data_IF_915678181718
#
_entry.id   IF_915678181718
#
_cell.length_a   1.000
_cell.length_b   1.000
_cell.length_c   1.000
_cell.angle_alpha   90.00
_cell.angle_beta   90.00
_cell.angle_gamma   90.00
#
_symmetry.space_group_name_H-M   'P 1'
#
loop_
_entity.id
_entity.type
_entity.pdbx_description
1 polymer ?
#
# COMPACT_ATOMS: atom_id res chain seq x y z
N UNK A 1 -6.69 -7.36 -3.18
CA UNK A 1 -8.13 -7.11 -2.69
C UNK A 1 -7.51 -5.86 -1.50
N UNK A 2 -8.16 -4.50 -1.06
CA UNK A 2 -8.37 -4.07 -0.14
C UNK A 2 -8.95 -4.18 1.37
N UNK A 3 -8.82 -4.86 2.09
CA UNK A 3 -9.69 -5.67 3.22
C UNK A 3 -10.06 -4.26 3.85
N UNK A 4 -9.78 -3.18 4.04
CA UNK A 4 -9.79 -2.33 4.48
C UNK A 4 -11.09 -1.38 4.11
N UNK A 5 -10.63 -1.57 2.46
CA UNK A 5 -12.26 -1.30 1.98
C UNK A 5 -13.91 -1.98 2.87
N UNK A 6 -13.97 -2.81 3.01
CA UNK A 6 -14.95 -4.03 3.43
C UNK A 6 -14.92 -3.66 4.91
N UNK A 7 -13.87 -3.45 5.71
CA UNK A 7 -13.78 -3.20 7.04
C UNK A 7 -14.17 -1.84 7.51
N UNK A 8 -13.85 -1.08 7.06
CA UNK A 8 -13.67 0.33 7.08
C UNK A 8 -14.65 1.12 5.80
N UNK A 9 -16.24 1.06 5.50
CA UNK A 9 -16.14 1.26 4.07
C UNK A 9 -16.77 2.80 4.34
N UNK A 10 -16.54 3.51 5.40
CA UNK A 10 -16.11 5.17 4.97
C UNK A 10 -14.89 5.73 4.71
N UNK A 11 -14.08 5.06 5.18
CA UNK A 11 -12.57 5.48 4.76
C UNK A 11 -11.77 4.08 4.95
N UNK A 12 -11.26 3.93 3.90
CA UNK A 12 -10.37 2.63 3.45
C UNK A 12 -9.03 2.91 4.42
N UNK A 13 -8.87 4.48 4.27
CA UNK A 13 -7.58 4.63 5.10
C UNK A 13 -7.50 5.33 6.69
N UNK A 14 -9.01 4.92 7.08
CA UNK A 14 -8.72 5.16 8.87
C UNK A 14 -7.71 4.86 9.68
N UNK A 15 -7.16 3.34 9.30
CA UNK A 15 -6.31 2.90 10.15
C UNK A 15 -5.21 3.62 9.99
N UNK A 16 -4.77 3.88 8.32
CA UNK A 16 -3.62 4.90 8.06
C UNK A 16 -3.06 6.56 9.17
N UNK A 17 -4.49 7.00 9.37
CA UNK A 17 -4.77 8.37 10.18
C UNK A 17 -4.31 7.83 11.40
N UNK A 18 -5.42 6.90 11.84
CA UNK A 18 -5.11 6.48 13.04
C UNK A 18 -3.72 5.96 13.64
N UNK A 19 -3.26 5.59 12.75
CA UNK A 19 -1.81 4.83 13.02
C UNK A 19 -0.67 5.96 12.56
N UNK A 20 -0.78 6.83 11.99
CA UNK A 20 -0.19 8.14 12.06
C UNK A 20 0.12 9.27 13.23
N UNK A 21 -1.60 9.40 14.28
CA UNK A 21 -1.74 9.98 14.58
C UNK A 21 -1.00 9.54 15.93
N UNK A 22 -1.07 8.24 16.23
CA UNK A 22 -0.11 7.95 17.52
C UNK A 22 1.61 7.70 17.23
N UNK A 23 1.88 7.59 16.16
CA UNK A 23 3.42 7.25 15.83
C UNK A 23 4.13 8.53 15.63
N UNK A 24 3.63 9.34 14.64
CA UNK A 24 3.51 10.96 14.26
C UNK A 24 2.65 11.92 15.09
N UNK A 25 2.39 11.90 16.01
CA UNK A 25 1.62 12.88 16.51
C UNK A 25 1.51 14.41 16.40
N UNK A 26 3.01 15.15 15.57
CA UNK A 26 3.12 16.11 15.52
C UNK A 26 2.95 16.33 14.35
N UNK A 27 2.74 15.88 13.29
CA UNK A 27 2.69 15.65 11.49
C UNK A 27 1.59 16.05 11.75
N UNK A 28 1.27 17.63 11.04
CA UNK A 28 0.03 17.96 10.15
C UNK A 28 0.04 17.74 8.55
N UNK A 29 -0.67 17.71 8.53
CA UNK A 29 -1.39 16.78 7.10
C UNK A 29 -1.32 18.07 5.90
N UNK A 30 -1.46 19.35 6.44
CA UNK A 30 -1.49 20.49 5.17
C UNK A 30 -0.50 20.38 4.48
N UNK A 31 1.06 20.02 4.55
CA UNK A 31 1.48 20.01 3.79
C UNK A 31 1.89 18.64 2.91
N UNK A 32 0.86 17.59 2.88
CA UNK A 32 1.05 16.48 2.12
C UNK A 32 -0.17 16.78 1.12
N UNK A 33 0.53 16.74 -0.51
CA UNK A 33 -0.56 16.46 -1.52
C UNK A 33 -1.16 15.71 -1.63
N UNK A 34 -0.80 14.20 -1.26
CA UNK A 34 -1.41 13.26 -1.91
C UNK A 34 -1.14 12.11 -0.80
N UNK A 35 -2.58 11.05 -0.34
CA UNK A 35 -3.00 10.23 0.50
C UNK A 35 -2.45 9.00 -0.26
N UNK A 36 -2.34 7.77 -0.63
CA UNK A 36 -2.55 6.70 -1.40
C UNK A 36 -2.11 5.73 -1.57
N UNK A 37 -2.26 4.57 -2.33
CA UNK A 37 -1.76 3.22 -1.89
C UNK A 37 -0.41 2.68 -2.53
N UNK A 38 0.12 2.19 -2.68
CA UNK A 38 0.99 1.24 -3.79
C UNK A 38 0.17 0.97 -4.36
N UNK A 39 -0.94 0.23 -4.67
CA UNK A 39 -1.74 -0.14 -5.44
C UNK A 39 -2.12 0.61 -6.42
N UNK A 40 -2.47 2.15 -6.17
CA UNK A 40 -3.03 3.14 -6.90
C UNK A 40 -2.33 3.43 -7.93
N UNK A 41 -0.73 3.39 -7.33
CA UNK A 41 0.40 4.44 -8.00
C UNK A 41 0.77 3.44 -9.07
N UNK A 42 0.40 1.84 -8.73
CA UNK A 42 0.90 1.20 -9.47
C UNK A 42 -0.12 0.71 -11.10
N UNK A 43 -1.10 1.41 -10.53
CA UNK A 43 -2.67 1.30 -11.61
C UNK A 43 -1.89 2.77 -12.66
N UNK A 44 -1.62 3.76 -11.92
CA UNK A 44 -1.74 5.24 -12.59
C UNK A 44 -0.25 4.80 -13.64
N UNK A 45 1.13 4.15 -12.69
CA UNK A 45 2.36 3.65 -13.83
C UNK A 45 1.39 2.84 -15.12
N UNK A 46 1.37 1.95 -14.76
CA UNK A 46 0.23 0.89 -16.07
C UNK A 46 -0.29 1.78 -16.92
N UNK A 47 -1.49 3.29 -16.80
CA UNK A 47 -1.95 3.46 -17.29
C UNK A 47 -0.87 4.68 -18.37
N UNK A 48 -0.08 5.06 -17.71
CA UNK A 48 0.94 6.11 -18.41
C UNK A 48 2.24 5.00 -19.52
N UNK A 49 2.34 3.88 -18.70
CA UNK A 49 3.20 2.83 -19.94
C UNK A 49 2.24 1.94 -21.05
N UNK A 50 1.12 2.79 -20.90
CA UNK A 50 0.00 2.24 -21.93
C UNK A 50 -0.90 0.76 -21.92
N UNK A 51 -0.89 0.43 -20.93
CA UNK A 51 -1.50 -0.23 -20.36
C UNK A 51 -2.83 -0.26 -20.96
N UNK A 52 -4.15 -0.74 -21.27
CA UNK A 52 -5.01 -0.80 -21.47
C UNK A 52 -6.16 -1.18 -20.15
N UNK A 53 -5.96 -1.83 -19.29
CA UNK A 53 -6.39 -2.40 -18.61
C UNK A 53 -7.71 -1.56 -17.60
N UNK A 54 -8.43 -1.40 -17.55
CA UNK A 54 -9.52 -0.75 -16.60
C UNK A 54 -9.62 -0.90 -15.25
N UNK A 55 -9.54 0.19 -14.34
CA UNK A 55 -9.23 0.29 -13.70
C UNK A 55 -10.28 1.88 -13.12
N UNK A 56 -10.54 1.60 -11.03
CA UNK A 56 -10.95 2.89 -10.37
C UNK A 56 -10.32 3.49 -9.79
N UNK A 57 -10.36 4.44 -9.11
CA UNK A 57 -9.40 4.76 -7.83
C UNK A 57 -10.80 6.15 -7.52
N UNK A 58 -11.59 6.05 -6.45
CA UNK A 58 -12.16 6.43 -5.76
C UNK A 58 -11.07 8.15 -4.85
N UNK A 59 -12.04 9.26 -5.16
CA UNK A 59 -11.08 10.00 -4.61
C UNK A 59 -11.74 11.19 -3.43
N UNK A 60 -10.92 11.88 -2.67
CA UNK A 60 -11.74 12.46 -1.52
C UNK A 60 -11.10 13.67 -1.48
N UNK A 61 -10.70 14.71 -1.50
CA UNK A 61 -10.16 15.99 -1.26
C UNK A 61 -10.85 16.36 0.01
N UNK A 62 -9.90 16.35 1.37
CA UNK A 62 -9.86 16.91 2.17
C UNK A 62 -9.10 17.85 2.86
N UNK A 63 -9.54 19.36 3.27
CA UNK A 63 -8.93 20.85 3.45
C UNK A 63 -8.08 20.72 1.86
N UNK A 64 -6.80 20.86 1.57
CA UNK A 64 -5.92 21.05 0.69
C UNK A 64 -5.30 19.52 0.17
N UNK A 65 -5.41 18.14 1.41
CA UNK A 65 -5.04 17.02 0.35
C UNK A 65 -5.92 16.09 -0.14
N UNK A 66 -5.23 15.47 -1.04
CA UNK A 66 -5.77 14.68 -1.51
C UNK A 66 -5.78 12.96 -1.39
N UNK A 67 -7.12 12.47 -1.50
CA UNK A 67 -7.27 10.99 -0.71
C UNK A 67 -7.57 10.11 -1.74
N UNK A 68 -6.62 9.13 -1.89
CA UNK A 68 -7.01 7.93 -3.28
C UNK A 68 -7.61 7.04 -2.24
N UNK A 69 -8.71 6.15 -2.82
CA UNK A 69 -8.73 5.17 -2.45
C UNK A 69 -8.80 3.79 -3.12
N UNK A 70 -8.20 2.73 -2.94
CA UNK A 70 -8.59 1.36 -3.62
C UNK A 70 -9.97 1.21 -3.75
N UNK A 71 -10.27 0.78 -5.35
CA UNK A 71 -11.58 0.08 -5.78
C UNK A 71 -11.69 -0.98 -6.25
N UNK A 72 -12.18 -2.17 -6.10
CA UNK A 72 -12.47 -3.32 -6.94
C UNK A 72 -14.02 -3.25 -6.60
N UNK A 73 -14.26 -3.54 -8.23
CA UNK A 73 -16.00 -4.37 -8.16
C UNK A 73 -15.93 -5.26 -7.49
N UNK A 74 -15.90 -6.19 -6.92
CA UNK A 74 -15.76 -7.09 -6.20
C UNK A 74 -15.52 -6.81 -4.73
N UNK A 75 -16.14 -7.51 -3.73
CA UNK A 75 -15.70 -7.19 -2.39
C UNK A 75 -15.12 -8.70 -1.98
N UNK A 76 -15.56 -9.95 -2.77
CA UNK A 76 -15.14 -11.09 -2.74
C UNK A 76 -14.39 -12.18 -4.10
N UNK A 77 -13.07 -12.69 -3.92
CA UNK A 77 -12.97 -13.40 -4.83
C UNK A 77 -12.61 -14.57 -4.75
N UNK A 78 -14.08 -15.73 -5.36
CA UNK A 78 -13.98 -17.16 -5.30
C UNK A 78 -12.39 -17.69 -6.29
N UNK A 79 -11.47 -18.30 -5.35
CA UNK A 79 -10.66 -19.05 -6.07
C UNK A 79 -11.24 -20.67 -6.49
N UNK A 80 -11.20 -20.40 -7.68
CA UNK A 80 -11.86 -21.64 -8.15
C UNK A 80 -10.23 -22.45 -9.02
N UNK A 81 -10.35 -23.26 -8.23
CA UNK A 81 -8.66 -24.12 -8.66
C UNK A 81 -7.52 -23.52 -7.95
N UNK A 82 -6.11 -24.07 -8.89
CA UNK A 82 -5.18 -23.40 -8.13
C UNK A 82 -4.56 -21.95 -8.18
N UNK A 83 -3.98 -21.45 -7.22
CA UNK A 83 -4.01 -20.05 -6.74
C UNK A 83 -2.40 -19.57 -6.27
N UNK A 84 -1.72 -20.60 -6.42
CA UNK A 84 -0.29 -21.15 -5.58
C UNK A 84 -0.34 -20.95 -4.52
N UNK A 85 1.06 -21.50 -3.85
CA UNK A 85 1.39 -21.43 -2.61
C UNK A 85 1.95 -20.77 -1.25
N UNK A 86 1.64 -18.99 -1.89
CA UNK A 86 1.98 -18.26 -1.73
C UNK A 86 2.01 -17.85 0.19
N UNK A 87 0.86 -17.92 0.41
CA UNK A 87 0.00 -17.34 1.48
C UNK A 87 0.76 -18.64 2.69
N UNK A 88 0.52 -20.24 2.40
CA UNK A 88 1.49 -21.02 2.84
C UNK A 88 2.70 -21.04 3.60
N UNK A 89 3.24 -20.58 2.16
CA UNK A 89 4.85 -20.60 2.04
C UNK A 89 5.27 -19.55 2.77
N UNK A 90 4.61 -17.94 3.02
CA UNK A 90 4.66 -16.75 4.25
C UNK A 90 4.67 -17.58 5.54
N UNK A 91 3.56 -18.52 5.66
CA UNK A 91 2.75 -18.86 6.98
C UNK A 91 4.32 -19.44 7.64
N UNK A 92 4.48 -20.89 6.41
CA UNK A 92 6.22 -21.72 6.89
C UNK A 92 7.36 -20.82 6.80
N UNK A 93 7.56 -19.82 6.28
CA UNK A 93 8.38 -18.95 6.74
C UNK A 93 9.00 -17.92 7.25
N UNK A 94 7.72 -17.85 8.13
CA UNK A 94 7.43 -16.25 8.89
C UNK A 94 7.19 -17.13 10.09
N UNK A 95 7.11 -15.65 11.39
CA UNK A 95 6.86 -16.10 12.75
C UNK A 95 5.87 -14.67 12.98
N UNK A 96 5.14 -15.22 13.52
CA UNK A 96 4.21 -14.22 14.00
C UNK A 96 4.16 -14.24 15.59
N UNK A 97 3.91 -12.58 16.07
CA UNK A 97 4.28 -12.32 17.53
C UNK A 97 3.06 -12.34 17.98
N UNK A 98 2.84 -13.08 19.43
CA UNK A 98 2.10 -13.64 19.53
C UNK A 98 0.66 -12.42 19.56
N UNK A 99 0.95 -11.28 19.74
CA UNK A 99 0.11 -10.44 19.94
C UNK A 99 -0.76 -9.52 18.19
N UNK A 100 0.09 -10.14 17.24
CA UNK A 100 -0.43 -10.56 16.13
C UNK A 100 -1.22 -11.75 15.34
N UNK A 101 -1.23 -12.85 15.92
CA UNK A 101 -2.05 -14.21 15.31
C UNK A 101 -3.41 -14.11 14.77
N UNK A 102 -4.05 -12.92 15.32
CA UNK A 102 -5.02 -13.01 14.27
C UNK A 102 -5.30 -11.74 13.55
N UNK A 103 -4.02 -11.31 13.14
CA UNK A 103 -3.67 -9.75 12.24
C UNK A 103 -3.98 -10.74 10.66
N UNK A 104 -4.71 -9.75 9.95
CA UNK A 104 -5.12 -9.96 8.62
C UNK A 104 -3.95 -9.89 7.39
N UNK A 105 -3.83 -8.15 7.78
CA UNK A 105 -2.68 -7.47 6.83
C UNK A 105 -1.69 -6.66 7.84
N UNK A 106 -0.65 -6.81 7.58
CA UNK A 106 0.52 -5.42 7.98
C UNK A 106 1.16 -4.55 6.95
N UNK A 107 0.42 -3.25 7.17
CA UNK A 107 0.95 -2.14 6.60
C UNK A 107 1.87 -0.99 7.37
N UNK A 108 2.31 -0.32 6.31
CA UNK A 108 3.42 0.62 6.48
C UNK A 108 2.84 1.70 5.69
N UNK A 109 3.46 2.78 6.33
CA UNK A 109 3.16 3.71 5.66
C UNK A 109 4.49 4.76 5.86
N UNK A 110 4.57 5.21 4.12
CA UNK A 110 5.92 6.57 3.79
C UNK A 110 5.44 7.40 3.72
N UNK A 111 6.55 8.37 3.61
CA UNK A 111 6.35 9.87 3.49
C UNK A 111 7.59 9.97 2.15
N UNK A 112 7.20 10.22 1.35
CA UNK A 112 8.28 11.09 0.24
C UNK A 112 7.89 12.27 -1.05
N UNK A 113 8.74 12.19 -1.71
CA UNK A 113 8.66 13.24 -2.43
C UNK A 113 8.18 12.60 -4.08
N UNK A 114 7.58 12.75 -4.73
CA UNK A 114 7.24 12.18 -5.95
C UNK A 114 7.30 12.98 -7.37
N UNK A 115 8.62 13.26 -7.89
CA UNK A 115 8.35 14.66 -9.02
C UNK A 115 8.08 15.96 -7.82
N UNK A 116 7.29 16.90 -7.83
CA UNK A 116 6.96 17.66 -7.05
C UNK A 116 5.64 17.51 -6.36
N UNK A 117 5.30 16.24 -5.85
CA UNK A 117 3.69 16.12 -5.47
C UNK A 117 4.55 15.16 -4.36
N UNK A 118 3.98 15.81 -2.97
CA UNK A 118 4.17 15.21 -1.74
C UNK A 118 3.22 14.18 -0.77
N UNK A 119 3.78 12.87 -1.53
CA UNK A 119 3.65 11.29 -0.98
C UNK A 119 3.09 11.20 0.47
N UNK A 120 2.03 10.35 0.95
CA UNK A 120 2.40 9.31 1.74
C UNK A 120 1.63 8.56 1.52
N UNK A 121 2.19 6.81 1.67
CA UNK A 121 2.25 5.63 0.47
C UNK A 121 1.60 4.67 1.60
N UNK A 122 0.69 4.20 1.67
CA UNK A 122 0.77 3.01 2.62
C UNK A 122 0.64 1.45 1.20
N UNK A 123 1.38 0.76 2.28
CA UNK A 123 1.43 -0.30 1.10
C UNK A 123 1.42 -1.58 2.51
N UNK A 124 1.10 -2.58 1.72
CA UNK A 124 1.04 -4.34 3.01
C UNK A 124 2.48 -4.79 2.62
N UNK A 125 3.14 -4.91 3.38
CA UNK A 125 4.26 -5.98 3.96
C UNK A 125 4.15 -7.96 4.78
N UNK A 126 4.77 -8.43 3.89
CA UNK A 126 4.68 -9.58 4.09
C UNK A 126 5.46 -9.80 5.27
N UNK A 127 6.51 -9.40 5.88
CA UNK A 127 7.40 -9.31 6.87
C UNK A 127 8.39 -8.80 7.05
N UNK A 128 9.16 -8.92 7.98
CA UNK A 128 10.34 -8.11 8.73
C UNK A 128 11.70 -9.40 8.66
N UNK A 129 12.59 -8.76 8.05
CA UNK A 129 14.56 -9.38 9.25
C UNK A 129 14.00 -9.48 10.72
N UNK A 130 14.72 -10.29 11.66
CA UNK A 130 14.50 -10.07 13.11
C UNK A 130 15.59 -10.84 13.52
N UNK A 131 15.91 -11.04 14.59
CA UNK A 131 16.56 -11.93 15.66
C UNK A 131 15.43 -12.68 16.44
N UNK A 132 15.63 -13.35 17.28
CA UNK A 132 14.72 -14.50 17.87
C UNK A 132 14.02 -13.77 19.02
N UNK A 133 14.94 -12.49 19.47
CA UNK A 133 14.85 -11.49 20.83
C UNK A 133 13.76 -10.83 20.21
N UNK A 134 13.44 -10.19 19.28
CA UNK A 134 12.35 -9.71 18.45
C UNK A 134 10.90 -10.39 18.33
N UNK A 135 10.80 -11.81 18.11
CA UNK A 135 9.67 -12.28 18.37
C UNK A 135 9.31 -12.51 19.74
N UNK A 136 10.15 -12.82 21.04
CA UNK A 136 10.37 -13.40 22.51
C UNK A 136 10.51 -12.28 23.26
N UNK A 137 10.21 -10.94 23.05
CA UNK A 137 10.50 -9.98 24.11
C UNK A 137 8.66 -9.59 24.56
N UNK A 138 8.95 -10.24 26.01
CA UNK A 138 7.83 -9.37 26.26
C UNK A 138 7.46 -8.55 26.46
N UNK A 139 6.54 -7.85 25.33
CA UNK A 139 5.77 -6.38 25.03
C UNK A 139 5.13 -6.23 26.51
N UNK A 140 4.64 -5.37 26.92
CA UNK A 140 3.82 -4.52 27.77
C UNK A 140 2.47 -5.18 27.20
N UNK A 141 1.55 -4.70 28.24
CA UNK A 141 -0.11 -4.72 27.94
C UNK A 141 -0.39 -3.50 26.89
N UNK A 142 -1.26 -4.65 25.88
CA UNK A 142 -1.67 -3.60 24.41
C UNK A 142 -2.71 -2.16 25.83
N UNK A 143 -2.66 -0.57 25.48
CA UNK A 143 -3.03 -0.05 25.27
C UNK A 143 -4.23 0.11 24.32
N UNK A 144 -5.26 0.22 25.20
CA UNK A 144 -6.47 0.23 24.00
C UNK A 144 -7.16 1.57 24.10
N UNK A 145 -7.71 2.19 22.49
CA UNK A 145 -8.79 3.07 22.65
C UNK A 145 -9.91 2.77 21.85
N UNK A 146 -10.82 3.41 22.05
CA UNK A 146 -12.31 2.88 20.96
C UNK A 146 -12.03 4.41 20.30
N UNK A 147 -12.36 4.12 18.89
CA UNK A 147 -12.49 5.21 18.47
C UNK A 147 -14.01 5.88 18.05
N UNK A 148 -14.46 7.18 17.80
CA UNK A 148 -15.23 7.58 17.38
C UNK A 148 -16.43 6.72 16.45
N UNK A 149 -15.53 5.87 15.49
CA UNK A 149 -16.15 4.65 14.42
C UNK A 149 -16.36 3.70 15.11
N UNK A 150 -16.50 3.84 16.14
CA UNK A 150 -16.55 2.11 16.89
C UNK A 150 -15.07 0.88 16.79
N UNK A 151 -14.47 1.19 16.32
CA UNK A 151 -13.39 0.39 16.13
C UNK A 151 -12.11 0.40 17.31
N UNK A 152 -11.51 -0.88 17.58
CA UNK A 152 -10.59 -0.55 18.66
C UNK A 152 -9.08 -0.40 18.39
N UNK A 153 -8.55 0.77 18.80
CA UNK A 153 -6.89 0.65 18.55
C UNK A 153 -6.27 0.28 19.42
N UNK A 154 -5.22 -1.01 19.40
CA UNK A 154 -4.62 -1.76 20.40
C UNK A 154 -3.20 -0.96 20.17
N UNK A 155 -2.53 -0.14 21.01
CA UNK A 155 -0.44 0.37 21.12
C UNK A 155 -0.22 -0.38 21.47
N UNK A 156 0.45 -1.47 20.07
CA UNK A 156 1.35 -2.25 21.03
C UNK A 156 2.74 -2.46 19.68
N UNK A 157 3.11 -3.27 19.89
CA UNK A 157 5.07 -3.50 19.29
C UNK A 157 5.89 -2.73 19.16
N UNK A 158 6.50 -2.73 18.57
CA UNK A 158 7.58 -1.06 17.71
C UNK A 158 7.64 -1.13 16.50
N UNK A 159 8.36 0.16 16.09
CA UNK A 159 8.23 0.15 14.35
C UNK A 159 9.59 -0.24 14.31
N UNK A 160 9.32 -1.65 13.15
CA UNK A 160 10.76 -1.43 12.23
C UNK A 160 11.62 -0.91 11.82
N UNK A 161 12.59 -1.32 12.00
CA UNK A 161 13.69 -0.25 10.74
C UNK A 161 13.46 -0.56 9.19
N UNK A 162 13.26 0.41 8.00
CA UNK A 162 12.98 0.04 6.60
C UNK A 162 13.63 -0.77 6.25
N UNK A 163 15.19 -0.72 6.36
CA UNK A 163 16.48 -1.57 5.81
C UNK A 163 15.93 -3.26 6.32
N UNK A 164 14.95 -3.57 6.88
CA UNK A 164 14.50 -4.89 7.17
C UNK A 164 13.37 -5.28 6.67
N UNK A 165 12.55 -4.90 6.36
CA UNK A 165 11.27 -4.87 5.37
C UNK A 165 11.81 -5.91 4.18
N UNK A 166 10.45 -7.10 4.26
CA UNK A 166 10.80 -7.65 2.93
C UNK A 166 9.41 -7.58 2.35
N UNK A 167 9.70 -8.67 1.20
CA UNK A 167 8.85 -8.85 0.01
C UNK A 167 8.60 -10.01 0.30
N UNK A 168 7.83 -11.22 -0.14
CA UNK A 168 7.92 -12.55 -0.25
C UNK A 168 7.20 -12.67 -1.64
N UNK A 169 7.87 -13.58 -2.81
CA UNK A 169 7.18 -13.96 -3.75
C UNK A 169 7.43 -15.69 -4.21
N UNK A 170 6.59 -16.19 -4.58
CA UNK A 170 6.46 -18.24 -5.14
C UNK A 170 6.13 -18.01 -6.19
N UNK A 171 7.08 -18.68 -7.00
CA UNK A 171 6.90 -19.13 -8.29
C UNK A 171 7.29 -20.48 -8.56
N UNK A 172 6.35 -21.10 -9.91
CA UNK A 172 7.55 -22.28 -10.13
C UNK A 172 9.27 -22.44 -10.83
N UNK A 173 9.88 -23.41 -10.50
CA UNK A 173 11.30 -23.24 -11.00
C UNK A 173 11.58 -22.66 -11.96
N UNK A 174 10.89 -22.55 -12.82
CA UNK A 174 11.26 -21.75 -14.28
C UNK A 174 10.72 -20.02 -14.33
N UNK A 175 9.93 -19.84 -13.08
CA UNK A 175 9.38 -18.59 -13.05
C UNK A 175 10.82 -17.81 -12.71
N UNK A 176 11.16 -16.71 -13.43
CA UNK A 176 11.94 -15.86 -12.53
C UNK A 176 11.02 -14.67 -12.08
N UNK A 177 10.67 -14.65 -10.50
CA UNK A 177 10.91 -13.95 -9.44
C UNK A 177 11.31 -12.40 -9.63
N UNK A 178 12.20 -12.36 -9.83
CA UNK A 178 12.92 -10.98 -10.20
C UNK A 178 12.36 -9.72 -11.33
N UNK A 179 11.23 -9.89 -12.04
CA UNK A 179 11.30 -9.28 -13.06
C UNK A 179 10.22 -8.62 -12.72
N UNK A 180 10.30 -7.33 -13.97
CA UNK A 180 10.46 -5.75 -13.50
C UNK A 180 8.95 -5.43 -12.97
N UNK A 181 7.58 -6.49 -12.96
CA UNK A 181 6.53 -5.91 -12.33
C UNK A 181 6.44 -5.93 -10.43
N UNK A 182 7.27 -7.18 -10.48
CA UNK A 182 7.75 -7.16 -9.03
C UNK A 182 8.96 -5.73 -8.47
N UNK A 183 9.93 -5.64 -9.05
CA UNK A 183 10.86 -4.38 -9.13
C UNK A 183 9.85 -3.03 -8.89
N UNK A 184 9.18 -2.87 -9.49
CA UNK A 184 8.30 -1.81 -9.53
C UNK A 184 7.57 -1.46 -8.13
N UNK A 185 6.40 -2.78 -7.41
CA UNK A 185 6.62 -2.76 -6.25
C UNK A 185 7.29 -2.56 -5.02
N UNK A 186 8.42 -2.70 -5.39
CA UNK A 186 9.30 -2.69 -4.24
C UNK A 186 9.74 -1.55 -4.17
N UNK A 187 9.79 -0.50 -5.74
CA UNK A 187 10.56 0.61 -5.65
C UNK A 187 9.64 1.78 -5.32
N UNK A 188 8.24 1.56 -5.46
CA UNK A 188 7.30 2.46 -4.72
C UNK A 188 7.68 2.28 -3.18
N UNK A 189 7.26 0.94 -2.78
CA UNK A 189 7.53 0.71 -1.34
C UNK A 189 9.01 0.97 -0.71
N UNK A 190 9.62 1.35 -1.15
CA UNK A 190 11.30 1.21 -1.19
C UNK A 190 11.46 -0.39 0.18
N UNK A 191 11.22 -0.92 -0.50
CA UNK A 191 11.30 -2.25 0.25
C UNK A 191 12.43 -2.89 -0.27
N UNK A 192 13.50 -2.94 0.95
CA UNK A 192 14.84 -3.68 0.76
C UNK A 192 14.96 -4.84 0.30
N UNK A 193 14.09 -5.80 0.35
CA UNK A 193 14.74 -7.06 0.80
C UNK A 193 13.67 -8.25 -0.10
N UNK A 194 13.73 -8.96 -1.28
CA UNK A 194 12.92 -9.98 -1.83
C UNK A 194 13.36 -11.37 -1.42
N UNK A 195 12.24 -11.92 -0.81
CA UNK A 195 12.66 -13.20 -0.57
C UNK A 195 11.92 -14.14 -1.74
N UNK A 196 12.48 -14.87 -2.25
CA UNK A 196 11.70 -15.91 -3.29
C UNK A 196 12.05 -17.42 -3.00
N UNK A 197 10.86 -17.71 -3.09
CA UNK A 197 10.39 -19.76 -3.06
C UNK A 197 10.15 -19.94 -4.10
N UNK A 198 10.79 -21.06 -4.71
CA UNK A 198 10.57 -21.37 -6.33
C UNK A 198 9.64 -23.19 -5.55
N UNK A 199 9.19 -23.60 -5.90
CA UNK A 199 8.43 -25.07 -5.99
C UNK A 199 8.60 -25.82 -7.71
N UNK A 200 8.60 -26.97 -7.07
CA UNK A 200 8.53 -27.64 -8.82
C UNK A 200 6.90 -28.28 -8.52
N UNK A 201 6.55 -29.38 -9.82
CA UNK A 201 5.44 -29.70 -9.99
C UNK A 201 4.67 -30.54 -9.51
N UNK A 202 5.08 -30.64 -7.84
CA UNK A 202 4.49 -31.31 -6.69
C UNK A 202 3.98 -30.40 -5.69
N UNK A 203 4.38 -29.44 -5.82
CA UNK A 203 4.48 -28.33 -4.29
C UNK A 203 5.53 -27.76 -3.68
N UNK A 204 6.20 -28.93 -4.18
CA UNK A 204 7.94 -28.77 -2.80
C UNK A 204 8.38 -27.75 -3.38
N UNK A 205 8.90 -26.78 -1.81
CA UNK A 205 9.55 -25.90 -2.45
C UNK A 205 11.21 -26.47 -2.47
N UNK A 206 11.87 -25.81 -3.99
CA UNK A 206 13.18 -26.44 -3.56
C UNK A 206 14.34 -25.36 -3.51
N UNK A 207 13.96 -24.34 -3.55
CA UNK A 207 15.07 -23.46 -3.98
C UNK A 207 14.27 -21.97 -3.07
N UNK A 208 15.37 -21.46 -1.90
CA UNK A 208 14.54 -19.56 -1.10
C UNK A 208 15.53 -19.85 -0.97
N UNK A 209 15.88 -18.04 -1.93
CA UNK A 209 16.94 -16.85 -1.94
C UNK A 209 16.37 -16.06 -1.23
N UNK A 210 17.03 -15.08 -1.11
CA UNK A 210 17.12 -13.74 -0.09
C UNK A 210 18.25 -12.79 -0.51
N UNK A 211 17.28 -12.00 -0.90
CA UNK A 211 18.29 -10.81 -1.95
C UNK A 211 17.67 -9.56 -1.45
N UNK A 212 19.10 -8.99 -0.94
CA UNK A 212 19.07 -7.00 -0.78
C UNK A 212 18.85 -6.45 -1.76
N UNK A 213 17.64 -6.31 -2.90
CA UNK A 213 17.60 -5.74 -4.05
C UNK A 213 18.21 -4.30 -4.31
N UNK A 214 17.77 -3.52 -3.43
CA UNK A 214 18.21 -2.49 -2.87
C UNK A 214 19.77 -1.85 -2.79
N UNK A 215 20.28 -2.72 -2.22
CA UNK A 215 21.90 -2.72 -1.80
C UNK A 215 22.58 -3.22 -3.35
N UNK A 216 21.57 -4.19 -3.76
CA UNK A 216 21.95 -4.90 -5.35
C UNK A 216 22.09 -3.95 -6.38
N UNK A 217 21.78 -2.54 -6.26
CA UNK A 217 21.07 -1.66 -6.93
C UNK A 217 19.83 -1.62 -8.36
N UNK A 218 19.41 -3.18 -7.66
CA UNK A 218 18.06 -3.25 -8.66
C UNK A 218 17.16 -2.47 -8.97
N UNK A 219 16.57 -2.07 -7.49
CA UNK A 219 15.96 -0.60 -7.18
C UNK A 219 16.29 0.61 -8.66
N UNK A 220 17.45 1.15 -7.98
CA UNK A 220 17.85 2.03 -9.42
C UNK A 220 18.11 1.79 -10.45
N UNK A 221 18.84 0.68 -11.14
CA UNK A 221 18.51 0.39 -12.58
C UNK A 221 16.88 0.25 -12.96
N UNK A 222 16.14 0.27 -12.45
CA UNK A 222 14.99 0.22 -12.40
C UNK A 222 14.39 1.11 -13.03
N UNK A 223 14.84 1.90 -11.89
CA UNK A 223 14.56 3.49 -12.27
C UNK A 223 14.93 4.63 -13.12
N UNK A 224 16.22 4.18 -13.14
CA UNK A 224 17.18 4.88 -14.69
C UNK A 224 16.70 4.16 -15.57
N UNK A 225 16.15 2.58 -15.83
CA UNK A 225 15.70 2.12 -17.28
C UNK A 225 13.63 2.70 -17.67
N UNK A 226 12.98 3.59 -16.38
CA UNK A 226 11.33 3.93 -16.62
C UNK A 226 11.36 5.44 -16.25
N UNK A 227 12.65 6.04 -16.35
CA UNK A 227 12.43 7.36 -16.34
C UNK A 227 10.99 8.17 -17.32
N UNK A 228 11.12 7.83 -18.52
CA UNK A 228 10.16 8.35 -19.29
C UNK A 228 8.59 8.11 -18.57
N UNK A 229 8.73 7.09 -18.04
CA UNK A 229 7.34 6.57 -17.29
C UNK A 229 7.18 7.60 -16.40
N UNK A 230 7.85 7.45 -15.59
CA UNK A 230 8.58 7.80 -13.73
C UNK A 230 7.75 9.89 -14.01
N UNK A 231 8.09 10.14 -15.32
CA UNK A 231 7.77 11.50 -15.69
C UNK A 231 6.33 11.91 -15.93
N UNK A 232 6.19 10.92 -16.99
CA UNK A 232 4.71 10.90 -16.77
C UNK A 232 3.82 10.67 -15.94
N UNK A 233 4.01 10.11 -15.38
CA UNK A 233 3.34 9.55 -14.02
C UNK A 233 3.11 10.58 -12.56
N UNK A 234 4.66 11.67 -12.65
CA UNK A 234 4.65 12.79 -12.46
C UNK A 234 3.90 14.14 -12.60
N UNK A 235 3.54 13.95 -13.70
CA UNK A 235 3.22 14.86 -14.36
C UNK A 235 1.12 14.63 -14.27
N UNK A 236 0.97 13.64 -14.41
CA UNK A 236 -0.67 12.84 -14.39
C UNK A 236 -0.80 13.46 -12.70
N UNK A 237 0.47 12.80 -11.68
CA UNK A 237 -0.11 12.97 -10.19
C UNK A 237 -0.13 14.92 -10.08
N UNK A 238 0.33 15.43 -10.43
CA UNK A 238 -0.04 16.74 -10.39
C UNK A 238 -1.33 17.31 -10.94
N UNK A 239 -1.46 16.79 -12.28
CA UNK A 239 -2.88 17.09 -12.88
C UNK A 239 -3.94 16.76 -11.99
N UNK A 240 -3.92 15.39 -11.61
CA UNK A 240 -4.86 14.91 -10.99
C UNK A 240 -5.19 15.89 -10.10
N UNK A 241 -3.80 16.17 -8.88
CA UNK A 241 -3.91 16.87 -7.55
C UNK A 241 -4.80 18.34 -7.99
N UNK A 242 -4.05 18.79 -8.56
CA UNK A 242 -4.65 20.33 -9.18
C UNK A 242 -5.98 20.48 -9.16
N UNK A 243 -6.33 19.42 -10.31
CA UNK A 243 -7.76 19.49 -10.63
C UNK A 243 -8.85 18.85 -9.65
N UNK A 244 -8.41 18.12 -8.77
CA UNK A 244 -9.28 17.56 -7.76
C UNK A 244 -9.51 18.91 -6.90
N UNK A 245 -8.13 19.33 -6.68
CA UNK A 245 -8.70 20.98 -5.27
C UNK A 245 -9.23 21.81 -5.90
N UNK A 246 -8.57 22.11 -7.14
CA UNK A 246 -9.95 23.34 -8.12
C UNK A 246 -11.79 23.16 -8.47
N UNK A 247 -11.97 21.67 -8.04
CA UNK A 247 -13.41 21.10 -8.48
C UNK A 247 -14.05 21.44 -7.26
N UNK A 248 -15.30 22.12 -7.50
CA UNK A 248 -16.53 22.45 -6.52
C UNK A 248 -16.93 21.02 -6.13
N UNK A 249 -16.73 19.65 -6.47
CA UNK A 249 -16.99 18.63 -5.92
C UNK A 249 -15.69 18.34 -4.51
N UNK A 250 -16.11 17.42 -3.51
CA UNK A 250 -15.25 16.71 -2.79
C UNK A 250 -14.97 15.43 -3.00
N UNK A 251 -15.60 14.97 -3.83
CA UNK A 251 -15.52 13.78 -3.90
C UNK A 251 -15.84 13.14 -5.51
N UNK A 252 -14.76 12.41 -6.31
CA UNK A 252 -15.01 11.45 -7.50
C UNK A 252 -14.15 10.22 -7.85
N UNK A 253 -14.01 10.06 -9.03
CA UNK A 253 -13.76 8.84 -9.36
C UNK A 253 -12.90 9.12 -10.91
N UNK A 254 -11.57 8.61 -10.32
CA UNK A 254 -10.98 8.32 -11.80
C UNK A 254 -11.36 7.03 -12.31
N UNK A 255 -11.46 6.77 -13.39
CA UNK A 255 -12.21 5.57 -14.25
C UNK A 255 -10.83 6.00 -15.78
N UNK A 256 -10.05 4.35 -15.38
CA UNK A 256 -9.60 3.90 -16.53
C UNK A 256 -10.26 3.23 -17.51
N UNK A 257 -10.57 3.72 -19.07
CA UNK A 257 -11.40 2.58 -19.71
C UNK A 257 -10.13 2.75 -21.18
N UNK A 258 -10.04 1.39 -22.14
CA UNK A 258 -9.82 1.45 -23.10
C UNK A 258 -8.57 2.63 -23.40
N UNK A 259 -7.43 3.08 -22.39
CA UNK A 259 -6.46 3.91 -22.73
C UNK A 259 -6.94 5.29 -22.39
N UNK A 260 -7.89 5.55 -21.85
CA UNK A 260 -8.45 6.94 -21.49
C UNK A 260 -8.41 7.03 -20.03
N UNK A 261 -7.95 7.54 -19.26
CA UNK A 261 -8.57 8.22 -17.80
C UNK A 261 -9.34 9.29 -17.73
N UNK A 262 -10.70 9.34 -17.41
CA UNK A 262 -11.26 10.44 -16.65
C UNK A 262 -12.09 10.81 -15.11
N UNK A 263 -12.68 11.83 -15.59
CA UNK A 263 -12.75 11.89 -13.89
C UNK A 263 -14.43 11.94 -13.64
N UNK A 264 -15.01 11.40 -12.84
CA UNK A 264 -16.66 11.58 -12.47
C UNK A 264 -16.52 12.31 -11.37
N UNK A 265 -17.40 13.12 -10.99
CA UNK A 265 -17.95 13.60 -9.89
C UNK A 265 -18.92 12.03 -9.48
N UNK A 266 -18.92 11.94 -7.78
CA UNK A 266 -19.40 11.31 -6.96
C UNK A 266 -20.98 11.97 -7.05
N UNK A 267 -22.20 10.71 -6.65
CA UNK A 267 -23.42 11.65 -6.59
C UNK A 267 -23.32 11.79 -4.87
N UNK A 268 -22.95 11.38 -4.40
CA UNK A 268 -22.52 11.48 -2.95
C UNK A 268 -21.46 12.06 -2.33
N UNK A 269 -21.84 13.58 -2.02
CA UNK A 269 -20.77 14.55 -2.26
C UNK A 269 -20.28 14.90 -0.40
N UNK A 270 -21.75 14.99 0.49
CA UNK A 270 -22.00 14.92 1.73
C UNK A 270 -21.18 13.75 2.86
N UNK A 271 -21.20 12.94 2.36
CA UNK A 271 -20.78 11.96 3.19
C UNK A 271 -19.69 12.06 3.25
N UNK A 272 -18.85 12.34 4.22
CA UNK A 272 -17.46 12.40 4.82
C UNK A 272 -16.34 11.23 4.58
N UNK A 273 -15.94 10.81 4.16
CA UNK A 273 -15.28 9.60 4.14
C UNK A 273 -14.47 9.81 5.34
N UNK A 274 -13.69 10.33 5.79
CA UNK A 274 -12.41 10.67 6.75
C UNK A 274 -13.47 10.93 8.71
N UNK A 275 -13.20 10.54 9.38
CA UNK A 275 -13.88 10.40 10.47
C UNK A 275 -13.57 11.85 11.21
N UNK A 276 -14.46 12.49 11.74
CA UNK A 276 -14.09 14.01 12.21
C UNK A 276 -13.05 14.37 13.15
N UNK A 277 -12.98 13.56 14.40
CA UNK A 277 -11.47 13.56 14.94
C UNK A 277 -10.19 13.95 14.54
N UNK A 278 -10.22 12.91 13.31
CA UNK A 278 -9.35 12.92 12.28
C UNK A 278 -8.89 14.24 11.60
N UNK A 279 -10.33 14.74 11.63
CA UNK A 279 -9.61 16.28 10.85
C UNK A 279 -8.53 17.44 11.54
N UNK A 280 -9.12 16.87 12.59
CA UNK A 280 -7.63 17.65 13.19
C UNK A 280 -5.90 17.84 12.73
N UNK A 281 -5.49 16.30 12.30
CA UNK A 281 -4.45 16.51 11.76
C UNK A 281 -4.30 17.56 10.66
N UNK A 282 -4.89 18.43 10.59
CA UNK A 282 -5.23 19.71 9.49
C UNK A 282 -5.10 20.88 10.14
N UNK A 283 -5.48 20.98 11.53
CA UNK A 283 -5.32 21.91 12.43
C UNK A 283 -3.92 21.71 13.18
#
# INVERSE_FOLDING_TARGET
MDPNRHVFPKCPLEPLFRALSLTQPGMKMNDIDLVTDRRNLRALLGFVSGKKSSFRIDVEVVNNTVLFYCWTPKALTYINGFAGYGHEFEKASTHRPKGAKDSMTHNRVIRYMFGNVRIILRYEVDGCTGFDDDVRRVMPEPRSDKTPTGYTVLKWGNLVAPSRIIEIKTGVVEKNLDVSKNTEQLWFSQTPILCAGHYDGTGTFTSITKRNVLRMGKLKEWEESHQEQLEKLAALLRVIVELARAATWTKCALVSSQGTLKIFSLVDQNDKGLPIDLQSMWE
#
